data_IF_851247538831
#
_entry.id   IF_851247538831
#
_cell.length_a   1.000
_cell.length_b   1.000
_cell.length_c   1.000
_cell.angle_alpha   90.00
_cell.angle_beta   90.00
_cell.angle_gamma   90.00
#
_symmetry.space_group_name_H-M   'P 1'
#
loop_
_entity.id
_entity.type
_entity.pdbx_description
1 polymer ?
#
# COMPACT_ATOMS: atom_id res chain seq x y z
N UNK A 1 -17.79 16.47 8.14
CA UNK A 1 -16.46 16.48 8.86
C UNK A 1 -15.89 17.36 7.86
N UNK A 2 -15.32 18.36 7.85
CA UNK A 2 -14.43 19.85 7.55
C UNK A 2 -13.46 18.64 6.88
N UNK A 3 -13.14 18.61 5.40
CA UNK A 3 -12.25 17.68 5.05
C UNK A 3 -10.98 18.22 5.79
N UNK A 4 -10.30 18.75 5.92
CA UNK A 4 -9.06 18.78 6.78
C UNK A 4 -9.01 18.40 8.58
N UNK A 5 -10.17 18.30 9.12
CA UNK A 5 -10.46 17.77 10.08
C UNK A 5 -10.41 16.43 9.95
N UNK A 6 -10.97 15.77 8.75
CA UNK A 6 -11.06 14.36 8.34
C UNK A 6 -9.49 13.78 7.78
N UNK A 7 -8.77 14.50 7.39
CA UNK A 7 -6.87 14.45 7.15
C UNK A 7 -6.44 13.76 8.32
N UNK A 8 -6.57 14.70 9.02
CA UNK A 8 -6.20 14.36 10.69
C UNK A 8 -6.30 13.37 11.25
N UNK A 9 -7.64 12.78 11.54
CA UNK A 9 -8.11 11.67 11.60
C UNK A 9 -7.19 10.49 11.18
N UNK A 10 -7.57 10.80 9.57
CA UNK A 10 -6.92 9.42 9.00
C UNK A 10 -5.46 8.94 9.48
N UNK A 11 -4.65 10.43 9.09
CA UNK A 11 -3.36 10.51 10.08
C UNK A 11 -3.14 10.05 11.16
N UNK A 12 -3.84 10.26 12.12
CA UNK A 12 -3.79 9.79 13.58
C UNK A 12 -3.88 8.29 13.85
N UNK A 13 -4.92 7.89 13.23
CA UNK A 13 -5.18 6.82 13.04
C UNK A 13 -4.20 5.34 12.72
N UNK A 14 -3.45 5.79 11.92
CA UNK A 14 -1.26 5.22 11.66
C UNK A 14 -1.23 4.70 12.35
N UNK A 15 -0.83 5.91 13.20
CA UNK A 15 0.15 6.08 14.21
C UNK A 15 -0.44 5.84 15.88
N UNK A 16 -1.88 5.48 16.30
CA UNK A 16 -2.43 5.41 17.67
C UNK A 16 -2.22 4.00 17.85
N UNK A 17 -1.24 3.88 19.08
CA UNK A 17 -1.25 2.59 19.34
C UNK A 17 -2.26 1.82 20.42
N UNK A 18 -3.45 2.41 20.59
CA UNK A 18 -4.53 1.58 20.78
C UNK A 18 -5.14 1.23 20.13
N UNK A 19 -6.12 1.60 18.66
CA UNK A 19 -6.59 1.07 17.50
C UNK A 19 -5.95 -0.03 17.30
N UNK A 20 -4.43 -0.53 16.97
CA UNK A 20 -4.20 -1.89 16.65
C UNK A 20 -4.60 -3.33 18.00
N UNK A 21 -4.96 -2.53 18.89
CA UNK A 21 -5.54 -3.45 20.06
C UNK A 21 -6.86 -3.75 20.32
N UNK A 22 -7.76 -2.63 20.15
CA UNK A 22 -8.92 -2.37 20.38
C UNK A 22 -9.91 -3.48 19.33
N UNK A 23 -9.16 -3.59 18.30
CA UNK A 23 -10.50 -4.17 17.15
C UNK A 23 -9.73 -5.81 16.62
N UNK A 24 -10.55 -6.32 16.03
CA UNK A 24 -10.22 -7.55 15.56
C UNK A 24 -9.07 -7.57 14.48
N UNK A 25 -9.30 -8.28 13.52
CA UNK A 25 -8.02 -8.20 12.11
C UNK A 25 -9.16 -8.26 10.98
N UNK A 26 -9.69 -8.57 11.48
CA UNK A 26 -11.42 -8.88 10.53
C UNK A 26 -11.58 -6.90 10.74
N UNK A 27 -12.29 -7.07 11.65
CA UNK A 27 -12.48 -5.60 11.89
C UNK A 27 -11.54 -4.37 11.37
N UNK A 28 -10.41 -4.19 11.63
CA UNK A 28 -9.37 -3.50 11.12
C UNK A 28 -9.42 -3.66 9.80
N UNK A 29 -9.12 -4.94 8.93
CA UNK A 29 -8.91 -4.87 7.29
C UNK A 29 -10.06 -3.73 6.63
N UNK A 30 -11.30 -4.91 7.50
CA UNK A 30 -12.69 -3.72 7.10
C UNK A 30 -12.64 -2.12 7.27
N UNK A 31 -11.93 -1.59 8.16
CA UNK A 31 -11.54 -0.58 8.76
C UNK A 31 -10.81 0.73 7.75
N UNK A 32 -9.90 -0.69 7.71
CA UNK A 32 -8.66 -0.04 6.56
C UNK A 32 -9.30 0.26 5.20
N UNK A 33 -10.21 -0.63 4.83
CA UNK A 33 -10.79 -0.79 3.49
C UNK A 33 -11.67 0.08 3.12
N UNK A 34 -12.69 0.77 4.09
CA UNK A 34 -13.49 1.92 4.53
C UNK A 34 -12.51 3.27 4.25
N UNK A 35 -11.52 3.55 4.88
CA UNK A 35 -10.84 4.69 4.88
C UNK A 35 -9.99 4.60 3.56
N UNK A 36 -9.59 3.52 2.88
CA UNK A 36 -8.43 3.72 1.43
C UNK A 36 -9.36 3.56 -0.15
N UNK A 37 -10.74 2.92 -0.06
CA UNK A 37 -10.70 2.27 -0.94
C UNK A 37 -12.29 3.52 -1.32
N UNK A 38 -12.19 4.45 -2.77
CA UNK A 38 -13.21 5.09 -2.76
C UNK A 38 -14.37 4.23 -3.57
N UNK A 39 -14.52 3.32 -3.27
CA UNK A 39 -15.78 2.23 -3.30
C UNK A 39 -16.09 2.15 -1.97
N UNK A 40 -16.06 2.70 -1.23
CA UNK A 40 -16.38 2.32 0.28
C UNK A 40 -16.74 3.76 0.98
N UNK A 41 -15.69 5.25 0.78
CA UNK A 41 -16.21 5.87 0.84
C UNK A 41 -15.17 7.03 0.06
N UNK A 42 -15.54 8.33 0.45
CA UNK A 42 -15.15 9.34 0.18
C UNK A 42 -13.44 9.95 0.60
N UNK A 43 -13.23 9.42 1.75
CA UNK A 43 -12.06 9.88 2.57
C UNK A 43 -10.55 9.45 1.89
N UNK A 44 -10.71 8.66 0.74
CA UNK A 44 -9.57 8.49 0.04
C UNK A 44 -9.55 10.18 -0.94
N UNK A 45 -10.40 10.69 -1.36
CA UNK A 45 -10.18 11.77 -2.20
C UNK A 45 -9.34 13.09 -1.30
N UNK A 46 -9.73 13.02 -0.12
CA UNK A 46 -8.58 13.96 0.69
C UNK A 46 -7.61 13.77 0.29
N UNK A 47 -7.03 12.70 -0.47
CA UNK A 47 -5.20 12.70 -1.21
C UNK A 47 -5.42 13.04 -2.70
N UNK A 48 -6.46 13.62 -2.72
CA UNK A 48 -6.59 14.33 -4.53
C UNK A 48 -6.38 15.38 -4.65
N UNK A 49 -8.03 16.18 -4.00
CA UNK A 49 -8.25 17.23 -4.62
C UNK A 49 -8.34 18.15 -2.90
N UNK A 50 -8.70 17.71 -2.19
CA UNK A 50 -9.20 18.19 -0.79
C UNK A 50 -8.31 19.31 0.07
N UNK A 51 -7.32 18.66 -0.08
CA UNK A 51 -5.87 19.12 0.92
C UNK A 51 -4.88 20.14 -0.32
N UNK A 52 -3.90 20.93 0.58
CA UNK A 52 -3.34 21.65 -0.01
C UNK A 52 -1.89 20.14 -0.05
N UNK A 53 -1.22 20.30 -1.80
CA UNK A 53 -0.18 19.43 -2.15
C UNK A 53 0.62 18.68 -0.68
N UNK A 54 1.69 19.64 -0.20
CA UNK A 54 2.55 19.47 1.28
C UNK A 54 1.27 18.53 1.43
N UNK A 55 0.81 18.72 1.90
CA UNK A 55 0.08 17.62 3.23
C UNK A 55 -0.66 16.55 2.63
N UNK A 56 -0.95 16.50 1.43
CA UNK A 56 -1.07 15.13 0.58
C UNK A 56 -0.24 14.19 0.67
N UNK A 57 1.27 15.05 0.11
CA UNK A 57 2.61 14.39 0.13
C UNK A 57 2.58 13.36 1.15
N UNK A 58 2.74 14.76 2.68
CA UNK A 58 2.98 13.98 4.03
C UNK A 58 2.40 12.85 4.59
N UNK A 59 0.82 12.62 3.94
CA UNK A 59 -0.18 11.89 4.17
C UNK A 59 0.00 10.74 3.32
N UNK A 60 0.76 10.53 2.27
CA UNK A 60 1.45 9.33 1.59
C UNK A 60 2.54 8.70 2.00
N UNK A 61 3.53 9.81 2.47
CA UNK A 61 4.98 9.02 3.64
C UNK A 61 4.28 8.17 4.53
N UNK A 62 3.18 9.10 5.30
CA UNK A 62 2.82 8.24 6.56
C UNK A 62 2.03 6.80 6.05
N UNK A 63 1.36 6.39 4.60
CA UNK A 63 1.02 5.14 4.58
C UNK A 63 2.38 4.10 4.95
N UNK A 64 3.69 4.38 5.01
CA UNK A 64 4.58 3.48 5.91
C UNK A 64 4.35 3.08 7.29
N UNK A 65 3.51 3.98 7.81
CA UNK A 65 2.84 3.68 9.34
C UNK A 65 1.77 2.63 8.91
N UNK A 66 0.87 2.46 7.52
CA UNK A 66 0.10 1.29 7.54
C UNK A 66 0.37 0.26 7.44
N UNK A 67 1.94 0.19 6.89
CA UNK A 67 2.30 -1.20 6.87
C UNK A 67 2.92 -1.88 8.16
N UNK A 68 4.01 -0.98 8.54
CA UNK A 68 4.63 -0.69 9.28
C UNK A 68 3.37 -1.54 11.01
N UNK A 69 2.25 -1.07 11.33
CA UNK A 69 1.60 -0.82 12.75
C UNK A 69 0.35 -1.77 11.93
N UNK A 70 -0.15 -2.06 11.20
CA UNK A 70 -1.14 -2.95 10.62
C UNK A 70 -0.67 -4.02 9.73
N UNK A 71 -0.12 -3.65 8.33
CA UNK A 71 0.08 -5.43 7.40
C UNK A 71 1.06 -6.23 8.02
N UNK A 72 2.04 -5.52 8.40
CA UNK A 72 3.29 -6.58 8.95
C UNK A 72 2.54 -7.18 10.05
N UNK A 73 1.46 -6.94 10.86
CA UNK A 73 1.32 -7.27 12.44
C UNK A 73 0.22 -8.22 12.19
N UNK A 74 -0.72 -8.10 10.88
CA UNK A 74 -2.02 -8.61 11.25
C UNK A 74 -2.30 -9.41 9.90
N UNK A 75 -1.12 -9.40 9.08
CA UNK A 75 -1.46 -10.22 7.54
C UNK A 75 -0.48 -11.41 8.16
N UNK A 76 -1.24 -12.68 8.18
CA UNK A 76 -0.57 -13.89 9.03
C UNK A 76 -0.78 -15.15 8.17
N UNK A 77 -1.40 -15.08 6.88
CA UNK A 77 -1.87 -15.95 6.09
C UNK A 77 -0.29 -15.71 4.96
N UNK A 78 0.24 -17.47 4.48
CA UNK A 78 1.07 -17.11 3.29
C UNK A 78 0.64 -17.20 1.90
N UNK A 79 1.70 -16.39 1.16
CA UNK A 79 1.62 -15.94 0.30
C UNK A 79 2.06 -16.81 -0.35
N UNK A 80 0.84 -17.81 -1.43
CA UNK A 80 1.36 -18.50 -2.36
C UNK A 80 0.94 -18.60 -3.18
N UNK A 81 -0.09 -18.14 -4.03
CA UNK A 81 -1.09 -17.63 -5.06
C UNK A 81 -1.56 -16.34 -4.99
N UNK A 82 -0.92 -15.22 -5.76
CA UNK A 82 -0.98 -13.85 -5.83
C UNK A 82 -2.66 -13.73 -6.74
N UNK A 83 -3.30 -13.18 -6.43
CA UNK A 83 -4.73 -12.41 -7.46
C UNK A 83 -5.97 -13.79 -6.95
N UNK A 84 -5.17 -14.81 -6.19
CA UNK A 84 -6.36 -15.64 -6.14
C UNK A 84 -6.73 -16.21 -4.88
N UNK A 85 -5.66 -15.79 -3.81
CA UNK A 85 -5.73 -16.36 -2.67
C UNK A 85 -6.74 -15.38 -1.51
N UNK A 86 -7.77 -15.76 -0.98
CA UNK A 86 -8.82 -15.28 0.18
C UNK A 86 -8.23 -15.18 1.87
N UNK A 87 -7.21 -16.23 2.11
CA UNK A 87 -7.15 -17.31 2.85
C UNK A 87 -7.05 -16.57 4.42
N UNK A 88 -6.48 -15.13 4.44
CA UNK A 88 -6.00 -14.05 4.95
C UNK A 88 -7.16 -12.88 5.74
N UNK A 89 -8.21 -13.18 5.12
CA UNK A 89 -9.56 -12.45 5.58
C UNK A 89 -9.93 -10.50 4.66
N UNK A 90 -10.23 -10.15 5.14
CA UNK A 90 -10.31 -8.83 4.66
C UNK A 90 -9.00 -7.83 4.89
N UNK A 91 -8.16 -8.15 6.38
CA UNK A 91 -6.87 -7.36 6.06
C UNK A 91 -5.79 -8.08 5.14
N UNK A 92 -5.75 -9.57 4.58
CA UNK A 92 -4.94 -9.91 3.62
C UNK A 92 -5.17 -9.21 2.50
N UNK A 93 -6.33 -8.87 2.01
CA UNK A 93 -7.24 -8.32 0.77
C UNK A 93 -6.93 -7.20 0.69
N UNK A 94 -7.29 -6.46 1.77
CA UNK A 94 -7.09 -4.98 1.67
C UNK A 94 -5.08 -4.55 0.94
N UNK A 95 -4.30 -5.15 2.16
CA UNK A 95 -3.37 -5.22 1.43
C UNK A 95 -2.83 -5.60 0.21
N UNK A 96 -3.24 -6.54 0.05
CA UNK A 96 -3.35 -6.89 -1.61
C UNK A 96 -3.56 -5.99 -2.44
N UNK A 97 -4.80 -5.45 -2.35
CA UNK A 97 -5.69 -4.37 -3.32
C UNK A 97 -5.25 -3.25 -3.28
N UNK A 98 -4.19 -3.00 -2.18
CA UNK A 98 -4.07 -1.36 -0.92
C UNK A 98 -4.48 -0.52 -2.69
N UNK A 99 -3.16 -0.51 -3.58
CA UNK A 99 -2.70 0.64 -4.73
C UNK A 99 -3.92 0.50 -5.31
N UNK A 100 -4.77 -0.39 -5.72
CA UNK A 100 -6.14 -0.71 -7.04
C UNK A 100 -7.23 0.15 -6.39
N UNK A 101 -7.36 -0.12 -4.95
CA UNK A 101 -8.29 0.66 -4.21
C UNK A 101 -8.03 2.47 -3.80
N UNK A 102 -6.83 2.25 -3.63
CA UNK A 102 -6.49 3.64 -3.38
C UNK A 102 -6.53 4.79 -4.71
N UNK A 103 -6.49 6.07 -4.13
CA UNK A 103 -6.65 6.76 -5.19
C UNK A 103 -6.16 7.25 -6.38
N UNK A 104 -4.68 7.09 -5.75
CA UNK A 104 -3.56 7.47 -6.52
C UNK A 104 -3.02 6.61 -7.57
N UNK A 105 -3.29 6.69 -9.06
CA UNK A 105 -2.77 6.35 -10.34
C UNK A 105 -2.07 6.72 -11.20
N UNK A 106 -1.49 6.04 -12.46
CA UNK A 106 -0.91 6.79 -13.23
C UNK A 106 -1.59 8.12 -14.07
N UNK A 107 -1.58 9.44 -13.79
CA UNK A 107 -2.32 10.18 -14.53
C UNK A 107 -2.89 11.33 -13.77
N UNK A 108 -2.98 10.76 -12.64
CA UNK A 108 -3.96 11.61 -11.29
C UNK A 108 -3.06 12.37 -10.34
N UNK A 109 -1.52 12.05 -10.33
CA UNK A 109 -1.07 11.82 -9.05
C UNK A 109 0.47 13.25 -9.30
N UNK A 110 0.79 14.12 -8.78
CA UNK A 110 1.91 14.96 -9.12
C UNK A 110 3.03 14.04 -9.18
N UNK A 111 4.00 14.73 -9.21
CA UNK A 111 5.43 14.45 -9.56
C UNK A 111 5.78 14.04 -7.76
N UNK A 112 5.23 15.19 -6.76
CA UNK A 112 5.52 14.70 -5.62
C UNK A 112 5.00 13.92 -4.67
N UNK A 113 3.87 13.56 -5.02
CA UNK A 113 2.78 12.66 -4.69
C UNK A 113 3.39 11.08 -5.39
N UNK A 114 4.08 10.90 -6.65
CA UNK A 114 4.77 10.08 -6.95
C UNK A 114 5.89 9.52 -6.64
N UNK A 115 6.66 10.20 -6.01
CA UNK A 115 8.03 10.07 -5.55
C UNK A 115 7.45 10.08 -4.19
N UNK A 116 6.90 10.29 -3.37
CA UNK A 116 6.24 10.00 -2.05
C UNK A 116 5.65 8.56 -1.99
N UNK A 117 4.95 8.39 -2.94
CA UNK A 117 3.94 6.90 -3.04
C UNK A 117 5.48 5.96 -3.75
N UNK A 118 6.32 6.13 -4.62
CA UNK A 118 7.65 5.08 -4.77
C UNK A 118 8.70 5.02 -3.67
N UNK A 119 8.57 6.30 -2.68
CA UNK A 119 9.33 5.96 -1.50
C UNK A 119 8.47 5.08 -0.74
N UNK A 120 7.35 5.23 -0.47
CA UNK A 120 6.67 4.23 0.62
C UNK A 120 6.84 2.59 0.54
N UNK A 121 6.64 2.74 -1.12
CA UNK A 121 6.65 1.01 -1.47
C UNK A 121 8.29 0.70 -1.96
N UNK A 122 9.15 1.51 -1.78
CA UNK A 122 10.78 0.80 -2.16
C UNK A 122 11.07 0.84 -0.39
N UNK A 123 10.95 1.21 0.80
CA UNK A 123 10.74 1.09 2.19
C UNK A 123 10.15 0.24 2.29
N UNK A 124 9.12 -0.54 2.32
CA UNK A 124 8.59 -1.89 2.08
C UNK A 124 9.21 -2.82 1.79
N UNK A 125 9.83 -2.58 0.89
CA UNK A 125 10.68 -3.80 -0.06
C UNK A 125 11.93 -3.90 0.54
N UNK A 126 11.85 -3.62 2.08
CA UNK A 126 12.78 -3.53 3.24
C UNK A 126 12.75 -4.64 4.03
N UNK A 127 11.16 -4.87 4.15
CA UNK A 127 10.84 -5.80 4.70
C UNK A 127 11.24 -7.40 4.17
N UNK A 128 11.12 -8.16 5.34
CA UNK A 128 10.94 -10.01 5.12
C UNK A 128 9.62 -10.11 4.88
N UNK A 129 8.57 -9.70 5.52
CA UNK A 129 7.04 -9.78 5.39
C UNK A 129 6.11 -9.61 3.86
N UNK A 130 6.10 -10.89 3.48
CA UNK A 130 5.61 -11.92 1.97
C UNK A 130 4.37 -10.76 1.48
N UNK A 131 3.44 -10.78 2.64
CA UNK A 131 2.12 -9.61 2.01
C UNK A 131 2.19 -8.17 1.91
N UNK A 132 3.52 -7.68 2.49
CA UNK A 132 3.59 -6.17 2.42
C UNK A 132 4.70 -6.37 1.16
N UNK A 133 5.27 -7.30 0.72
CA UNK A 133 6.56 -7.16 -0.32
C UNK A 133 5.20 -7.54 -1.24
N UNK A 134 4.45 -8.26 -1.07
CA UNK A 134 3.85 -8.51 -2.35
C UNK A 134 3.22 -7.10 -2.78
N UNK A 135 2.05 -6.43 -1.92
CA UNK A 135 1.33 -5.12 -2.03
C UNK A 135 2.57 -3.96 -2.83
N UNK A 136 3.46 -3.83 -1.84
CA UNK A 136 4.66 -2.65 -2.51
C UNK A 136 4.92 -3.30 -4.18
N UNK A 137 5.10 -4.78 -4.47
CA UNK A 137 5.17 -5.30 -5.73
C UNK A 137 4.03 -4.89 -6.66
N UNK A 138 3.02 -4.96 -6.37
CA UNK A 138 1.82 -4.55 -7.10
C UNK A 138 1.58 -3.06 -7.20
N UNK A 139 1.75 -2.44 -6.44
CA UNK A 139 1.81 -1.30 -6.30
C UNK A 139 2.74 -0.49 -7.39
N UNK A 140 4.03 -0.84 -7.25
CA UNK A 140 5.27 -0.58 -8.06
C UNK A 140 5.24 -1.11 -9.84
N UNK A 141 4.51 -2.18 -9.83
CA UNK A 141 4.11 -2.39 -10.98
C UNK A 141 3.06 -1.78 -12.12
N UNK A 142 1.77 -1.15 -10.96
CA UNK A 142 0.97 0.00 -11.86
C UNK A 142 1.67 1.22 -12.30
N UNK A 143 3.02 1.50 -11.81
CA UNK A 143 3.46 2.55 -12.17
C UNK A 143 4.96 2.27 -13.13
N UNK A 144 5.39 1.15 -13.17
CA UNK A 144 6.07 0.43 -14.06
C UNK A 144 6.25 0.77 -15.96
N UNK A 145 5.07 1.41 -16.42
CA UNK A 145 4.79 2.16 -17.84
C UNK A 145 5.03 3.30 -17.79
N UNK A 146 5.04 4.29 -16.41
CA UNK A 146 5.14 5.70 -16.52
C UNK A 146 6.30 6.04 -15.32
N UNK A 147 6.71 5.40 -14.95
CA UNK A 147 7.93 5.86 -13.73
C UNK A 147 9.08 4.96 -13.80
N UNK A 148 10.22 5.10 -15.16
CA UNK A 148 11.40 4.34 -14.96
C UNK A 148 12.18 3.93 -13.50
N UNK A 149 12.06 4.58 -12.24
CA UNK A 149 12.31 4.00 -11.37
C UNK A 149 11.77 3.17 -10.20
N UNK A 150 10.43 2.97 -10.24
CA UNK A 150 9.82 1.85 -10.04
C UNK A 150 10.03 0.52 -10.71
N UNK A 151 10.16 0.57 -11.87
CA UNK A 151 10.84 -0.42 -12.46
C UNK A 151 12.26 -1.06 -12.03
N UNK A 152 13.27 0.24 -11.88
CA UNK A 152 14.48 0.10 -11.30
C UNK A 152 14.99 -0.29 -9.86
N UNK A 153 13.93 0.10 -9.02
CA UNK A 153 13.55 -0.06 -7.85
C UNK A 153 13.86 -2.00 -7.93
N UNK A 154 12.60 -2.02 -8.33
CA UNK A 154 12.19 -3.77 -8.86
C UNK A 154 12.79 -4.72 -9.26
N UNK A 155 13.58 -4.13 -10.34
CA UNK A 155 15.46 -4.91 -10.75
C UNK A 155 15.97 -5.10 -9.86
N UNK A 156 16.33 -4.03 -9.36
CA UNK A 156 17.78 -3.88 -8.14
C UNK A 156 17.07 -4.84 -6.86
N UNK A 157 15.81 -4.69 -6.34
CA UNK A 157 15.29 -5.78 -5.45
C UNK A 157 15.64 -7.25 -6.05
N UNK A 158 15.15 -7.73 -6.79
CA UNK A 158 15.40 -8.93 -7.63
C UNK A 158 16.50 -9.52 -7.66
N UNK A 159 17.66 -8.52 -7.55
CA UNK A 159 19.13 -9.17 -7.21
C UNK A 159 19.33 -9.71 -6.15
N UNK A 160 19.06 -9.02 -4.80
CA UNK A 160 19.10 -9.27 -3.46
C UNK A 160 17.64 -9.50 -2.97
N UNK A 161 16.98 -10.13 -2.78
CA UNK A 161 15.32 -10.09 -2.27
C UNK A 161 15.36 -10.44 -0.63
N UNK A 162 14.82 -9.67 -0.34
CA UNK A 162 14.41 -10.20 1.66
C UNK A 162 13.99 -11.32 1.72
N UNK A 163 13.22 -11.68 0.67
CA UNK A 163 12.75 -13.07 1.05
C UNK A 163 12.74 -14.16 0.21
N UNK A 164 12.75 -15.30 0.45
CA UNK A 164 12.99 -16.43 -0.59
C UNK A 164 11.66 -16.82 -0.84
N UNK A 165 10.59 -16.33 -1.07
CA UNK A 165 9.25 -17.08 -0.93
C UNK A 165 9.25 -16.85 -2.71
N UNK A 166 8.62 -17.54 -3.22
CA UNK A 166 8.92 -17.82 -4.73
C UNK A 166 8.02 -17.61 -5.20
N UNK A 167 6.74 -17.27 -4.98
CA UNK A 167 5.39 -16.49 -5.48
C UNK A 167 5.53 -15.06 -5.57
N UNK A 168 6.39 -14.49 -4.31
CA UNK A 168 6.82 -13.20 -4.15
C UNK A 168 7.72 -13.04 -5.12
N UNK A 169 8.82 -13.53 -5.87
CA UNK A 169 9.94 -13.40 -6.73
C UNK A 169 10.04 -13.09 -7.63
N UNK A 170 8.95 -14.36 -7.85
CA UNK A 170 7.98 -14.31 -9.71
C UNK A 170 7.52 -13.30 -9.88
N UNK A 171 6.61 -12.83 -8.89
CA UNK A 171 5.82 -11.28 -9.09
C UNK A 171 6.52 -10.44 -9.60
N UNK A 172 7.53 -10.37 -8.93
CA UNK A 172 8.07 -8.87 -8.65
C UNK A 172 9.08 -8.99 -10.31
N UNK A 173 8.75 -10.22 -10.74
CA UNK A 173 9.94 -10.39 -11.67
C UNK A 173 9.04 -9.65 -13.04
N UNK A 174 7.36 -10.15 -12.94
CA UNK A 174 6.38 -9.55 -14.01
C UNK A 174 5.96 -8.12 -13.57
N UNK A 175 6.05 -8.05 -12.37
CA UNK A 175 5.92 -6.36 -11.53
C UNK A 175 6.38 -5.36 -12.63
N UNK A 176 7.84 -5.67 -12.98
CA UNK A 176 8.44 -4.99 -13.25
C UNK A 176 8.28 -4.79 -14.97
N UNK A 177 7.81 -5.53 -15.84
CA UNK A 177 7.82 -5.13 -16.54
C UNK A 177 5.76 -5.07 -16.93
N UNK A 178 5.50 -4.50 -15.88
CA UNK A 178 3.83 -3.69 -15.71
C UNK A 178 2.86 -4.87 -15.64
N UNK A 179 3.48 -6.02 -15.51
CA UNK A 179 2.23 -6.98 -15.50
C UNK A 179 2.18 -7.61 -13.79
N UNK A 180 1.31 -7.12 -13.40
CA UNK A 180 0.15 -7.27 -12.17
C UNK A 180 -1.37 -7.97 -12.84
N UNK A 181 -1.41 -8.46 -11.22
CA UNK A 181 -3.01 -9.83 -10.87
C UNK A 181 -4.32 -8.93 -10.33
#
# INVERSE_FOLDING_TARGET
MPPELAFDYVAQILVDSDVHGLFTKDQLGKGINTVYSNCCSDLPFLYTSDCGEDRRIKGIRNLTHLYQNFFNRHCTGQVTDIGNSRDDGPMGFICYMFWDVFVLYPGNATPGMVDAAIDVMHSVLQTNHDSSLMSAIHGLGHWASSVPDAVSILKHWCQKPTTQNHAVLEYARAASTGMIQ
#
